data_IF_676978476498
#
_entry.id   IF_676978476498
#
_cell.length_a   1.000
_cell.length_b   1.000
_cell.length_c   1.000
_cell.angle_alpha   90.00
_cell.angle_beta   90.00
_cell.angle_gamma   90.00
#
_symmetry.space_group_name_H-M   'P 1'
#
loop_
_entity.id
_entity.type
_entity.pdbx_description
1 polymer ?
#
# COMPACT_ATOMS: atom_id res chain seq x y z
N UNK A 1 -13.41 15.57 6.43
CA UNK A 1 -12.86 16.52 6.41
C UNK A 1 -12.97 17.01 8.35
N UNK A 2 -13.98 18.10 8.51
CA UNK A 2 -13.82 18.45 9.97
C UNK A 2 -13.91 17.49 10.64
N UNK A 3 -14.72 16.60 11.15
CA UNK A 3 -14.72 15.84 12.06
C UNK A 3 -13.64 15.13 12.07
N UNK A 4 -12.53 14.54 11.17
CA UNK A 4 -11.59 13.99 11.34
C UNK A 4 -10.18 15.23 12.18
N UNK A 5 -10.04 16.01 11.29
CA UNK A 5 -9.81 17.15 12.15
C UNK A 5 -9.76 16.96 13.73
N UNK A 6 -11.25 17.69 14.07
CA UNK A 6 -11.17 17.40 15.26
C UNK A 6 -10.93 15.94 16.57
N UNK A 7 -11.57 15.28 15.12
CA UNK A 7 -10.69 13.77 16.38
C UNK A 7 -9.34 13.64 16.75
N UNK A 8 -8.62 14.33 15.38
CA UNK A 8 -6.64 14.45 15.89
C UNK A 8 -6.55 15.26 16.54
N UNK A 9 -7.08 16.63 16.25
CA UNK A 9 -6.50 17.60 17.74
C UNK A 9 -7.30 17.55 18.67
N UNK A 10 -8.13 16.98 19.16
CA UNK A 10 -8.89 17.29 20.54
C UNK A 10 -9.43 15.87 20.55
N UNK A 11 -9.18 14.82 20.37
CA UNK A 11 -8.52 13.44 21.19
C UNK A 11 -7.43 12.24 20.57
N UNK A 12 -6.81 12.74 19.91
CA UNK A 12 -5.24 12.17 20.25
C UNK A 12 -5.54 11.35 19.11
N UNK A 13 -6.83 11.20 17.62
CA UNK A 13 -6.28 9.79 17.39
C UNK A 13 -5.04 10.34 16.12
N UNK A 14 -3.69 8.92 15.82
CA UNK A 14 -2.83 9.20 15.17
C UNK A 14 -2.92 8.07 13.96
N UNK A 15 -4.36 7.32 13.45
CA UNK A 15 -4.38 6.65 12.09
C UNK A 15 -5.88 7.32 11.69
N UNK A 16 -5.59 7.23 10.13
CA UNK A 16 -7.16 7.37 9.70
C UNK A 16 -7.15 6.04 8.82
N UNK A 17 -8.11 5.33 8.65
CA UNK A 17 -8.69 4.43 7.74
C UNK A 17 -9.85 4.60 6.95
N UNK A 18 -9.41 4.34 5.03
CA UNK A 18 -10.22 4.71 4.30
C UNK A 18 -10.38 3.62 3.34
N UNK A 19 -11.70 3.46 2.53
CA UNK A 19 -12.14 2.25 1.55
C UNK A 19 -11.49 3.10 0.42
N UNK A 20 -9.81 2.75 0.54
CA UNK A 20 -9.55 2.84 -0.72
C UNK A 20 -8.27 2.05 -1.09
N UNK A 21 -7.54 1.44 -2.26
CA UNK A 21 -6.44 0.67 -2.29
C UNK A 21 -5.59 1.02 -1.19
N UNK A 22 -4.73 0.23 -0.74
CA UNK A 22 -3.18 0.54 -0.13
C UNK A 22 -2.34 1.24 -0.87
N UNK A 23 -2.27 0.67 -2.02
CA UNK A 23 -1.25 1.64 -2.13
C UNK A 23 -1.30 3.00 -2.81
N UNK A 24 -2.66 3.36 -2.96
CA UNK A 24 -2.93 4.61 -2.96
C UNK A 24 -2.54 5.61 -2.02
N UNK A 25 -3.70 4.88 -1.04
CA UNK A 25 -3.31 5.45 0.97
C UNK A 25 -1.81 5.44 1.23
N UNK A 26 -0.78 4.65 0.98
CA UNK A 26 0.55 4.81 1.25
C UNK A 26 1.43 6.04 0.48
N UNK A 27 0.63 6.26 -0.59
CA UNK A 27 1.61 7.29 -1.65
C UNK A 27 1.23 8.68 -0.75
N UNK A 28 -0.20 8.47 0.09
CA UNK A 28 -0.91 9.94 0.73
C UNK A 28 0.11 9.79 2.27
N UNK A 29 0.00 8.23 2.68
CA UNK A 29 0.89 8.42 4.03
C UNK A 29 2.28 8.77 3.60
N UNK A 30 3.12 8.53 2.69
CA UNK A 30 4.42 8.83 2.71
C UNK A 30 4.82 10.49 2.43
N UNK A 31 3.58 11.24 1.97
CA UNK A 31 3.29 12.60 1.24
C UNK A 31 3.26 13.45 2.79
N UNK A 32 2.41 12.84 3.62
CA UNK A 32 1.87 13.52 5.07
C UNK A 32 3.35 13.39 6.00
N UNK A 33 4.12 12.13 6.01
CA UNK A 33 5.16 12.43 6.57
C UNK A 33 6.55 12.81 6.13
N UNK A 34 6.54 13.59 5.05
CA UNK A 34 7.41 14.18 4.47
C UNK A 34 8.91 13.43 3.31
N UNK A 35 8.43 12.20 3.32
CA UNK A 35 8.97 11.25 2.72
C UNK A 35 9.23 10.70 1.27
N UNK A 36 7.97 11.63 0.08
CA UNK A 36 7.98 11.82 -1.17
C UNK A 36 7.38 12.86 -0.87
N UNK A 37 7.31 13.19 -2.37
CA UNK A 37 6.68 14.77 -2.78
C UNK A 37 5.15 14.31 -3.31
N UNK A 38 4.79 15.66 -3.05
CA UNK A 38 3.11 15.70 -3.17
C UNK A 38 2.54 15.00 -4.53
N UNK A 39 2.21 13.56 -4.44
CA UNK A 39 1.36 12.71 -5.19
C UNK A 39 0.88 13.18 -6.04
N UNK A 40 -0.17 14.64 -5.63
CA UNK A 40 -0.83 14.61 -6.83
C UNK A 40 -0.22 15.54 -7.83
N UNK A 41 0.91 15.78 -7.73
CA UNK A 41 1.40 16.42 -8.66
C UNK A 41 2.44 15.45 -9.71
N UNK A 42 2.84 14.17 -8.74
CA UNK A 42 3.78 13.57 -9.88
C UNK A 42 2.90 11.65 -9.89
N UNK A 43 2.13 11.58 -9.47
CA UNK A 43 0.83 10.44 -9.99
C UNK A 43 -0.32 10.94 -9.09
N UNK A 44 -0.91 10.53 -10.23
CA UNK A 44 -2.55 10.60 -9.47
C UNK A 44 -3.18 9.52 -8.19
N UNK A 45 -3.17 9.76 -7.33
CA UNK A 45 -3.47 8.05 -6.28
C UNK A 45 -4.98 8.23 -6.79
N UNK A 46 -5.47 7.09 -6.38
CA UNK A 46 -7.21 7.32 -6.28
C UNK A 46 -7.46 7.32 -8.09
N UNK A 47 -6.39 6.45 -9.03
CA UNK A 47 -6.78 6.67 -10.73
C UNK A 47 -7.76 5.52 -10.87
N UNK A 48 -8.70 4.52 -9.52
CA UNK A 48 -9.51 3.79 -10.20
C UNK A 48 -10.52 4.45 -9.49
N UNK A 49 -11.75 3.51 -10.26
CA UNK A 49 -13.52 4.03 -10.13
C UNK A 49 -13.82 3.23 -8.96
N UNK A 50 -14.76 4.74 -8.00
CA UNK A 50 -14.69 5.87 -8.30
C UNK A 50 -13.68 6.75 -7.96
N UNK A 51 -13.23 6.90 -8.91
CA UNK A 51 -12.05 8.35 -8.47
C UNK A 51 -12.35 9.61 -7.77
N UNK A 52 -13.45 10.20 -7.98
CA UNK A 52 -14.34 11.26 -7.19
C UNK A 52 -14.04 10.95 -6.17
N UNK A 53 -14.68 9.80 -5.06
CA UNK A 53 -14.72 9.91 -3.89
C UNK A 53 -13.10 10.29 -3.35
N UNK A 54 -12.29 10.08 -3.41
CA UNK A 54 -10.76 9.88 -3.04
C UNK A 54 -10.09 11.48 -3.50
N UNK A 55 -10.11 11.21 -5.16
CA UNK A 55 -9.70 12.32 -6.49
C UNK A 55 -10.15 13.34 -6.25
N UNK A 56 -10.41 14.39 -5.28
CA UNK A 56 -11.12 15.66 -5.22
C UNK A 56 -10.21 16.94 -4.51
N UNK A 57 -10.79 17.93 -4.46
CA UNK A 57 -10.33 19.32 -3.74
C UNK A 57 -10.47 18.80 -2.32
N UNK A 58 -11.44 18.61 -1.77
CA UNK A 58 -11.91 18.47 -0.53
C UNK A 58 -10.74 17.52 0.17
N UNK A 59 -10.27 16.23 -0.36
CA UNK A 59 -9.17 15.43 -0.13
C UNK A 59 -7.97 16.15 0.27
N UNK A 60 -7.49 16.55 -1.13
CA UNK A 60 -6.57 17.43 -1.44
C UNK A 60 -6.53 18.17 -0.18
N UNK A 61 -6.97 19.53 -0.37
CA UNK A 61 -7.19 20.29 0.99
C UNK A 61 -6.67 19.59 2.22
N UNK A 62 -7.41 18.23 3.03
CA UNK A 62 -7.32 17.49 3.86
C UNK A 62 -6.17 17.04 4.39
N UNK A 63 -5.58 16.50 3.10
CA UNK A 63 -4.40 15.57 2.53
C UNK A 63 -2.83 16.83 3.35
N UNK A 64 -2.59 18.15 2.64
CA UNK A 64 -2.31 19.27 3.07
C UNK A 64 -2.33 19.42 4.19
N UNK A 65 -3.30 19.94 4.91
CA UNK A 65 -3.72 20.09 6.25
C UNK A 65 -2.66 19.29 6.92
N UNK A 66 -2.89 17.71 6.78
CA UNK A 66 -2.42 16.79 7.86
C UNK A 66 -0.91 16.64 7.41
N UNK A 67 -0.99 17.19 6.77
CA UNK A 67 1.11 17.41 6.28
C UNK A 67 1.60 18.30 7.48
N UNK A 68 0.79 19.98 6.95
CA UNK A 68 1.13 20.93 8.33
C UNK A 68 0.86 20.48 9.67
N UNK A 69 0.11 19.17 10.07
CA UNK A 69 -0.24 19.09 10.98
C UNK A 69 0.86 17.86 10.89
N UNK A 70 0.93 16.94 10.73
CA UNK A 70 2.06 16.00 11.22
C UNK A 70 3.59 16.82 10.96
N UNK A 71 4.35 18.18 10.41
CA UNK A 71 5.35 18.57 10.61
C UNK A 71 5.83 19.19 12.03
N UNK A 72 4.88 19.34 12.84
CA UNK A 72 4.79 19.72 14.12
C UNK A 72 5.68 18.68 14.89
N UNK A 73 5.44 17.82 14.17
CA UNK A 73 6.42 16.60 15.44
C UNK A 73 7.12 15.91 14.84
N UNK A 74 8.37 16.11 15.79
CA UNK A 74 9.66 15.32 15.51
C UNK A 74 9.24 14.02 15.89
N UNK A 75 9.14 13.35 16.41
CA UNK A 75 8.49 11.93 16.54
C UNK A 75 7.81 11.17 15.61
N UNK A 76 7.80 10.10 14.81
CA UNK A 76 7.28 9.58 13.68
C UNK A 76 6.03 8.86 14.82
N UNK A 77 6.02 8.58 15.82
CA UNK A 77 5.08 7.65 16.43
C UNK A 77 4.27 9.03 16.96
N UNK A 78 4.17 10.01 17.03
CA UNK A 78 3.28 11.48 17.26
C UNK A 78 2.46 11.76 15.88
N UNK A 79 2.98 11.25 14.86
CA UNK A 79 2.28 11.87 13.38
C UNK A 79 1.44 10.52 13.15
N UNK A 80 0.42 11.41 12.37
CA UNK A 80 -1.10 10.61 11.87
C UNK A 80 -0.96 10.13 10.83
N UNK A 81 -1.08 8.60 10.96
CA UNK A 81 -0.75 7.50 9.51
C UNK A 81 -2.17 7.91 8.71
N UNK A 82 -2.22 7.36 7.17
CA UNK A 82 -3.24 7.06 6.35
C UNK A 82 -3.44 6.10 5.71
N UNK A 83 -3.93 5.29 5.95
CA UNK A 83 -3.76 3.87 5.01
C UNK A 83 -5.17 3.67 4.42
N UNK A 84 -5.35 2.75 3.60
CA UNK A 84 -6.58 2.05 3.00
C UNK A 84 -6.45 0.87 3.13
N UNK A 85 -8.13 -0.14 3.28
CA UNK A 85 -8.52 -0.87 3.49
C UNK A 85 -9.43 -1.75 2.54
N UNK A 86 -9.18 -1.18 1.05
CA UNK A 86 -9.29 -2.11 -0.18
C UNK A 86 -8.33 -3.10 -0.85
N UNK A 87 -8.69 -4.45 -1.03
CA UNK A 87 -8.10 -5.40 -1.35
C UNK A 87 -7.88 -5.46 -2.83
N UNK A 88 -8.47 -4.21 -3.71
CA UNK A 88 -8.73 -4.47 -5.55
C UNK A 88 -7.02 -4.23 -6.04
N UNK A 89 -6.23 -3.88 -5.55
CA UNK A 89 -4.90 -3.25 -6.09
C UNK A 89 -4.06 -4.51 -6.33
N UNK A 90 -4.56 -5.75 -6.68
CA UNK A 90 -3.32 -7.08 -7.39
C UNK A 90 -2.63 -6.33 -7.65
N UNK A 91 -2.42 -5.68 -9.13
CA UNK A 91 -1.06 -5.95 -10.14
C UNK A 91 -0.49 -4.58 -9.35
N UNK A 92 -1.23 -3.23 -8.67
CA UNK A 92 -0.43 -2.49 -7.87
C UNK A 92 0.64 -2.54 -6.40
N UNK A 93 -0.18 -3.70 -6.09
CA UNK A 93 0.42 -3.99 -4.75
C UNK A 93 1.74 -5.11 -5.13
N UNK A 94 1.86 -6.05 -6.07
CA UNK A 94 2.97 -6.56 -6.50
C UNK A 94 4.43 -5.80 -6.71
N UNK A 95 3.68 -4.79 -7.37
CA UNK A 95 4.40 -3.96 -8.03
C UNK A 95 5.31 -3.08 -7.08
N UNK A 96 4.50 -2.54 -5.67
CA UNK A 96 5.01 -2.76 -4.68
C UNK A 96 5.89 -3.27 -3.80
N UNK A 97 5.59 -4.31 -3.77
CA UNK A 97 6.51 -5.18 -3.16
C UNK A 97 7.77 -5.59 -3.89
N UNK A 98 7.60 -5.58 -5.00
CA UNK A 98 8.83 -5.88 -6.16
C UNK A 98 9.95 -4.87 -5.86
N UNK A 99 9.22 -3.57 -6.36
CA UNK A 99 9.93 -1.85 -5.91
C UNK A 99 10.32 -2.05 -4.57
N UNK A 100 10.02 -2.28 -3.56
CA UNK A 100 10.90 -2.08 -2.28
C UNK A 100 11.92 -3.34 -2.21
N UNK A 101 11.76 -4.55 -2.66
CA UNK A 101 12.38 -6.03 -2.21
C UNK A 101 13.94 -5.53 -3.46
N UNK A 102 13.83 -4.48 -4.51
CA UNK A 102 14.87 -4.41 -5.35
C UNK A 102 15.69 -3.26 -5.14
N UNK A 103 15.18 -2.37 -4.19
CA UNK A 103 16.06 -1.16 -3.52
C UNK A 103 16.92 -2.13 -2.12
N UNK A 104 16.03 -3.29 -1.32
CA UNK A 104 16.98 -3.84 -0.44
C UNK A 104 17.32 -5.09 -0.36
N UNK A 105 17.18 -5.88 -1.20
CA UNK A 105 17.36 -7.40 -1.39
C UNK A 105 17.09 -7.40 -2.90
N UNK A 106 18.24 -7.33 -3.71
CA UNK A 106 17.42 -7.88 -5.24
C UNK A 106 17.68 -9.15 -5.55
N UNK A 107 18.25 -10.05 -4.51
CA UNK A 107 18.20 -11.27 -4.50
C UNK A 107 16.27 -12.38 -4.66
N UNK A 108 16.15 -11.32 -3.61
CA UNK A 108 14.58 -11.83 -2.73
C UNK A 108 14.00 -11.44 -3.71
N UNK A 109 14.04 -10.59 -4.73
CA UNK A 109 13.07 -9.63 -5.14
C UNK A 109 12.84 -10.44 -6.58
N UNK A 110 14.52 -11.38 -6.69
CA UNK A 110 13.84 -12.05 -8.07
C UNK A 110 13.26 -13.44 -7.67
N UNK A 111 13.20 -13.96 -6.79
CA UNK A 111 12.51 -14.68 -6.30
C UNK A 111 11.05 -14.51 -6.16
N UNK A 112 10.54 -13.30 -5.89
CA UNK A 112 9.34 -13.12 -5.42
C UNK A 112 8.73 -12.74 -6.74
N UNK A 113 9.76 -12.03 -8.19
CA UNK A 113 9.15 -11.47 -9.35
C UNK A 113 8.32 -12.81 -10.28
N UNK A 114 9.65 -14.03 -9.74
CA UNK A 114 9.04 -15.81 -9.93
C UNK A 114 8.20 -15.98 -9.17
N UNK A 115 7.91 -15.96 -8.29
CA UNK A 115 6.73 -16.49 -7.86
C UNK A 115 5.20 -15.72 -7.82
N UNK A 116 5.54 -14.28 -8.14
CA UNK A 116 4.28 -13.48 -8.72
C UNK A 116 4.02 -13.82 -9.87
N UNK A 117 4.76 -14.51 -10.69
CA UNK A 117 4.59 -14.39 -11.97
C UNK A 117 3.69 -15.10 -12.89
N UNK A 118 2.99 -15.81 -11.92
CA UNK A 118 1.44 -16.44 -12.36
C UNK A 118 0.45 -15.89 -12.40
N UNK A 119 0.74 -14.44 -11.52
CA UNK A 119 -0.79 -13.80 -11.72
C UNK A 119 -0.38 -12.57 -12.27
N UNK A 120 0.98 -12.73 -13.18
CA UNK A 120 1.00 -11.14 -14.11
C UNK A 120 0.05 -11.41 -15.08
N UNK A 121 -0.85 -12.11 -16.01
CA UNK A 121 -1.69 -12.24 -16.59
C UNK A 121 -3.21 -11.64 -16.29
N UNK A 122 -3.14 -11.53 -14.86
CA UNK A 122 -4.70 -10.97 -14.40
C UNK A 122 -5.00 -9.81 -13.26
N UNK A 123 -2.94 -9.26 -13.66
CA UNK A 123 -2.90 -7.86 -12.99
C UNK A 123 -3.86 -6.87 -13.22
N UNK A 124 -4.39 -6.82 -14.76
CA UNK A 124 -5.00 -5.74 -14.80
C UNK A 124 -6.94 -5.96 -14.66
N UNK A 125 -7.63 -7.00 -14.52
CA UNK A 125 -8.63 -7.69 -14.10
C UNK A 125 -8.26 -9.13 -13.03
N UNK A 126 -8.13 -9.00 -11.65
CA UNK A 126 -8.35 -9.74 -10.97
C UNK A 126 -9.57 -10.66 -11.38
N UNK A 127 -11.14 -10.46 -11.43
CA UNK A 127 -11.89 -11.43 -11.30
C UNK A 127 -11.69 -12.43 -12.52
N UNK A 128 -11.07 -12.39 -13.84
CA UNK A 128 -10.85 -13.51 -14.34
C UNK A 128 -9.63 -14.22 -13.82
N UNK A 129 -8.96 -13.75 -13.05
CA UNK A 129 -8.33 -15.37 -12.30
C UNK A 129 -9.26 -16.09 -11.48
N UNK A 130 -9.99 -15.62 -10.54
CA UNK A 130 -11.26 -16.40 -9.84
C UNK A 130 -11.98 -17.09 -10.72
N UNK A 131 -12.20 -16.67 -12.11
CA UNK A 131 -13.00 -17.62 -13.03
C UNK A 131 -12.55 -18.30 -13.46
N UNK A 132 -11.12 -18.66 -13.84
CA UNK A 132 -9.67 -19.25 -14.34
C UNK A 132 -9.77 -20.34 -13.58
N UNK A 133 -9.29 -20.16 -12.07
CA UNK A 133 -9.38 -21.11 -11.13
C UNK A 133 -10.69 -21.93 -11.00
N UNK A 134 -11.48 -21.31 -10.69
CA UNK A 134 -12.84 -21.86 -10.93
C UNK A 134 -13.47 -23.29 -11.39
N UNK A 135 -12.94 -23.12 -12.59
CA UNK A 135 -12.99 -23.94 -14.19
C UNK A 135 -12.10 -24.62 -14.53
N UNK A 136 -10.90 -25.12 -13.00
CA UNK A 136 -9.63 -25.20 -13.08
C UNK A 136 -8.62 -25.65 -14.57
N UNK A 137 -8.87 -24.56 -15.11
CA UNK A 137 -8.43 -24.15 -16.41
C UNK A 137 -6.50 -23.70 -16.34
N UNK A 138 -6.68 -22.96 -15.27
CA UNK A 138 -5.27 -22.68 -14.69
C UNK A 138 -4.74 -22.81 -13.02
N UNK A 139 -3.69 -22.82 -13.24
CA UNK A 139 -2.38 -23.39 -12.11
C UNK A 139 -2.87 -22.34 -11.02
N UNK A 140 -3.29 -22.70 -9.89
CA UNK A 140 -3.49 -21.63 -8.60
C UNK A 140 -1.93 -21.33 -8.50
N UNK A 141 -1.92 -20.17 -7.92
CA UNK A 141 -1.12 -19.29 -7.52
C UNK A 141 -0.91 -19.41 -6.00
N UNK A 142 -1.38 -19.75 -5.31
CA UNK A 142 -1.74 -19.39 -3.58
C UNK A 142 -0.18 -20.13 -3.07
N UNK A 143 -0.15 -21.34 -3.27
CA UNK A 143 1.46 -22.00 -2.91
C UNK A 143 2.26 -20.76 -3.32
N UNK A 144 2.71 -20.26 -4.43
CA UNK A 144 3.62 -19.13 -4.72
C UNK A 144 3.71 -18.07 -4.17
N UNK A 145 2.48 -17.49 -4.10
CA UNK A 145 1.79 -16.35 -3.01
C UNK A 145 2.59 -16.45 -1.74
N UNK A 146 2.09 -17.45 -1.04
CA UNK A 146 2.25 -17.53 0.02
C UNK A 146 3.24 -17.33 0.76
N UNK A 147 4.33 -18.16 -0.55
CA UNK A 147 5.99 -18.11 -0.05
C UNK A 147 6.65 -16.98 -0.57
N UNK A 148 5.99 -15.86 -1.17
CA UNK A 148 6.50 -14.71 -0.89
C UNK A 148 6.32 -14.03 0.16
N UNK A 149 5.46 -13.93 0.86
CA UNK A 149 5.05 -13.22 2.10
C UNK A 149 5.62 -14.08 2.92
N UNK A 150 6.01 -15.29 3.37
CA UNK A 150 6.74 -16.14 4.19
C UNK A 150 8.01 -15.65 4.52
N UNK A 151 8.76 -15.35 2.69
CA UNK A 151 10.22 -15.39 2.89
C UNK A 151 10.76 -13.29 3.25
N UNK A 152 9.59 -12.68 2.94
CA UNK A 152 9.53 -11.10 3.02
C UNK A 152 9.28 -11.53 4.81
N UNK A 153 8.39 -12.05 5.20
CA UNK A 153 8.68 -12.23 6.45
C UNK A 153 9.78 -12.80 7.61
N UNK A 154 10.29 -14.11 6.83
CA UNK A 154 11.40 -14.56 7.43
C UNK A 154 12.92 -12.90 7.70
N UNK A 155 12.75 -12.43 7.01
CA UNK A 155 13.85 -10.98 7.25
C UNK A 155 13.06 -9.71 7.73
N UNK A 156 12.01 -10.42 8.31
CA UNK A 156 11.26 -8.78 9.31
C UNK A 156 12.26 -8.05 9.89
N UNK A 157 13.20 -8.77 10.46
CA UNK A 157 13.63 -7.78 11.83
C UNK A 157 15.11 -7.17 11.04
N UNK A 158 15.70 -7.43 9.79
CA UNK A 158 16.41 -6.81 9.28
C UNK A 158 16.04 -5.49 8.16
N UNK A 159 15.22 -6.17 7.87
CA UNK A 159 14.16 -5.11 6.68
C UNK A 159 13.29 -4.09 8.01
N UNK A 160 13.13 -3.97 9.29
CA UNK A 160 11.94 -3.11 10.23
C UNK A 160 13.68 -2.43 10.45
N UNK A 161 14.75 -2.61 10.86
CA UNK A 161 15.94 -1.79 11.00
C UNK A 161 16.10 -0.97 10.12
N UNK A 162 15.80 -1.49 8.20
CA UNK A 162 16.27 -0.14 7.67
C UNK A 162 15.78 0.52 7.32
N UNK A 163 14.46 0.00 7.68
CA UNK A 163 13.43 1.47 7.23
C UNK A 163 11.97 0.21 7.56
N UNK A 164 11.05 0.71 8.89
CA UNK A 164 9.93 0.27 9.32
C UNK A 164 8.54 0.25 8.43
N UNK A 165 8.88 1.93 8.22
CA UNK A 165 7.50 2.17 7.57
C UNK A 165 7.57 1.50 6.56
N UNK A 166 8.72 1.58 5.25
CA UNK A 166 8.94 0.86 4.09
C UNK A 166 8.71 -0.54 4.04
N UNK A 167 9.33 -1.25 5.01
CA UNK A 167 8.72 -2.81 5.29
C UNK A 167 7.37 -2.44 5.64
N UNK A 168 7.07 -2.01 6.66
CA UNK A 168 5.18 -2.34 6.82
C UNK A 168 4.17 -2.08 5.24
N UNK A 169 4.69 -1.42 4.40
CA UNK A 169 3.46 -1.01 3.46
C UNK A 169 4.17 -2.21 2.63
N UNK A 170 5.29 -2.68 2.75
CA UNK A 170 5.37 -3.70 1.65
C UNK A 170 4.98 -5.08 2.03
N UNK A 171 5.20 -5.64 3.58
CA UNK A 171 4.44 -6.62 4.35
C UNK A 171 2.65 -6.15 3.92
N UNK A 172 2.31 -5.34 3.96
CA UNK A 172 0.33 -4.91 3.84
C UNK A 172 0.21 -5.14 2.46
N UNK A 173 1.00 -4.91 1.32
CA UNK A 173 0.74 -5.11 -0.33
C UNK A 173 1.04 -6.60 -0.15
N UNK A 174 1.87 -7.81 0.28
CA UNK A 174 2.19 -8.78 0.26
C UNK A 174 0.93 -9.82 0.82
N UNK A 175 0.63 -8.93 2.09
CA UNK A 175 -0.64 -9.91 2.54
C UNK A 175 -2.12 -9.50 2.02
N UNK A 176 -2.59 -8.44 1.24
CA UNK A 176 -2.80 -8.54 0.07
C UNK A 176 -2.98 -9.06 -0.94
N UNK A 177 -2.10 -9.14 -1.45
CA UNK A 177 -1.90 -10.39 -2.51
C UNK A 177 -2.21 -11.90 -2.48
N UNK A 178 -1.77 -11.81 -1.18
CA UNK A 178 -2.26 -13.29 -0.37
C UNK A 178 -3.93 -13.61 -0.23
N UNK A 179 -4.76 -12.56 0.04
CA UNK A 179 -5.52 -12.39 -0.17
C UNK A 179 -6.62 -11.98 -1.08
N UNK A 180 -5.93 -11.34 -2.32
CA UNK A 180 -6.73 -11.38 -3.75
C UNK A 180 -7.18 -12.08 -4.65
#
# INVERSE_FOLDING_TARGET
ARITRELIEKKGFTAIAVEADWPDAAHINHFIHGTSPDPLLVSAPFSRFPTWMWANHSVLEFTHWLKAHNEQFAAPGNKVGFYGLDLYSLGSSIEAVLNYLETIDPETAEVARVRYGCLTPWTSDPALYGQATMTRRYRECEKDVIAALQDLLKRRLDYSRADGQRYFDAEQNARLVTNA
#
